data_IF_243120892271
#
_entry.id   IF_243120892271
#
_cell.length_a   1.000
_cell.length_b   1.000
_cell.length_c   1.000
_cell.angle_alpha   90.00
_cell.angle_beta   90.00
_cell.angle_gamma   90.00
#
_symmetry.space_group_name_H-M   'P 1'
#
loop_
_entity.id
_entity.type
_entity.pdbx_description
1 polymer ?
#
# COMPACT_ATOMS: atom_id res chain seq x y z
N UNK A 1 -43.47 -21.30 11.48
CA UNK A 1 -41.78 -21.06 11.70
C UNK A 1 -41.60 -19.55 11.54
N UNK A 2 -40.97 -18.89 12.57
CA UNK A 2 -40.26 -17.55 12.24
C UNK A 2 -38.53 -17.95 11.94
N UNK A 3 -38.89 -16.95 11.11
CA UNK A 3 -37.49 -17.10 9.87
C UNK A 3 -37.16 -16.25 11.12
N UNK A 4 -35.51 -16.40 11.58
CA UNK A 4 -34.53 -16.01 12.64
C UNK A 4 -34.67 -14.50 12.23
N UNK A 5 -35.13 -12.93 12.69
CA UNK A 5 -34.73 -11.80 12.61
C UNK A 5 -32.98 -12.00 12.12
N UNK A 6 -32.55 -11.61 11.20
CA UNK A 6 -31.10 -11.25 10.88
C UNK A 6 -31.00 -10.13 11.37
N UNK A 7 -29.89 -9.80 12.74
CA UNK A 7 -29.41 -8.67 12.96
C UNK A 7 -29.44 -7.86 11.96
N UNK A 8 -29.02 -6.34 12.16
CA UNK A 8 -28.53 -5.61 10.95
C UNK A 8 -27.02 -5.66 11.37
N UNK A 9 -27.12 -5.42 9.83
CA UNK A 9 -25.43 -5.82 9.29
C UNK A 9 -24.29 -4.60 10.37
N UNK A 10 -22.85 -4.96 10.90
CA UNK A 10 -22.52 -4.26 11.83
C UNK A 10 -21.98 -2.93 11.36
N UNK A 11 -22.17 -1.69 11.68
CA UNK A 11 -21.29 -0.54 11.09
C UNK A 11 -20.17 -0.43 10.52
N UNK A 12 -19.30 -0.18 9.66
CA UNK A 12 -18.15 -0.34 9.49
C UNK A 12 -17.08 0.08 10.61
N UNK A 13 -17.66 0.94 11.91
CA UNK A 13 -16.29 0.91 12.67
C UNK A 13 -16.39 0.05 13.73
N UNK A 14 -17.25 -1.08 13.90
CA UNK A 14 -17.59 -1.58 14.50
C UNK A 14 -17.17 -3.03 14.32
N UNK A 15 -16.42 -3.01 12.96
CA UNK A 15 -15.92 -4.36 12.56
C UNK A 15 -13.71 -4.08 13.51
N UNK A 16 -14.27 -5.30 14.05
CA UNK A 16 -12.46 -5.86 14.59
C UNK A 16 -11.43 -6.11 13.54
N UNK A 17 -10.97 -5.29 12.85
CA UNK A 17 -10.16 -5.76 12.10
C UNK A 17 -8.48 -5.92 12.52
N UNK A 18 -8.18 -5.89 14.01
CA UNK A 18 -6.93 -6.04 14.65
C UNK A 18 -6.57 -5.20 14.75
N UNK A 19 -6.05 -4.87 16.15
CA UNK A 19 -4.89 -3.63 16.55
C UNK A 19 -3.88 -3.48 15.27
N UNK A 20 -3.31 -2.32 14.89
CA UNK A 20 -2.68 -1.69 13.33
C UNK A 20 -1.63 -1.62 14.59
N UNK A 21 0.41 -1.71 14.38
CA UNK A 21 1.50 -1.89 14.79
C UNK A 21 1.17 0.10 14.81
N UNK A 22 1.45 0.73 15.64
CA UNK A 22 1.02 2.18 15.85
C UNK A 22 1.97 2.95 15.17
N UNK A 23 1.92 3.98 14.69
CA UNK A 23 2.61 4.81 13.60
C UNK A 23 3.40 3.84 12.47
N UNK A 24 2.73 2.93 12.19
CA UNK A 24 2.68 2.31 10.90
C UNK A 24 1.93 2.08 9.78
N UNK A 25 2.53 2.53 8.61
CA UNK A 25 1.36 2.04 7.30
C UNK A 25 0.94 0.93 6.77
N UNK A 26 0.00 1.04 6.70
CA UNK A 26 -0.62 -0.50 5.80
C UNK A 26 -1.94 -0.24 5.49
N UNK A 27 -2.31 -1.46 5.09
CA UNK A 27 -3.57 -1.95 4.57
C UNK A 27 -4.25 -3.32 4.63
N UNK A 28 -5.73 -3.58 5.11
CA UNK A 28 -5.84 -4.84 5.04
C UNK A 28 -7.56 -4.93 4.35
N UNK A 29 -7.68 -6.27 3.89
CA UNK A 29 -8.98 -5.80 3.27
C UNK A 29 -9.44 -7.43 3.93
N UNK A 30 -11.13 -7.10 4.09
CA UNK A 30 -12.20 -8.28 4.66
C UNK A 30 -13.32 -8.44 3.95
N UNK A 31 -13.27 -9.89 3.79
CA UNK A 31 -15.03 -10.12 3.51
C UNK A 31 -15.73 -9.35 5.04
N UNK A 32 -16.79 -8.78 4.38
CA UNK A 32 -17.71 -8.30 5.73
C UNK A 32 -18.36 -9.72 6.18
N UNK A 33 -18.41 -9.47 7.34
CA UNK A 33 -19.02 -10.71 8.23
C UNK A 33 -21.10 -10.86 7.91
N UNK A 34 -21.35 -11.77 7.10
CA UNK A 34 -22.80 -12.15 6.47
C UNK A 34 -23.02 -11.07 5.68
N UNK A 35 -22.23 -10.35 5.07
CA UNK A 35 -22.18 -9.85 3.20
C UNK A 35 -22.27 -11.21 2.26
N UNK A 36 -22.05 -12.21 2.46
CA UNK A 36 -22.17 -13.46 2.23
C UNK A 36 -22.79 -14.12 0.87
N UNK A 37 -23.38 -13.93 -0.21
CA UNK A 37 -24.31 -14.30 -1.14
C UNK A 37 -23.65 -15.35 -1.97
N UNK A 38 -24.47 -16.73 -2.25
CA UNK A 38 -24.20 -17.71 -3.33
C UNK A 38 -25.01 -17.22 -4.23
N UNK A 39 -24.24 -16.81 -5.31
CA UNK A 39 -25.30 -16.62 -7.01
C UNK A 39 -24.82 -17.80 -8.03
N UNK A 40 -25.55 -18.07 -8.53
CA UNK A 40 -25.55 -18.57 -9.98
C UNK A 40 -24.36 -18.06 -10.72
N UNK A 41 -23.42 -19.09 -10.77
CA UNK A 41 -22.03 -18.89 -12.12
C UNK A 41 -22.47 -18.14 -13.06
N UNK A 42 -22.60 -16.69 -13.44
CA UNK A 42 -22.65 -15.71 -14.73
C UNK A 42 -22.22 -16.72 -15.80
N UNK A 43 -20.71 -17.03 -15.51
CA UNK A 43 -20.13 -17.66 -17.14
C UNK A 43 -20.44 -18.73 -17.40
N UNK A 44 -20.97 -19.79 -16.25
CA UNK A 44 -21.52 -20.97 -16.88
C UNK A 44 -22.79 -21.23 -17.21
N UNK A 45 -23.62 -20.20 -16.04
CA UNK A 45 -25.16 -20.35 -15.98
C UNK A 45 -25.61 -21.69 -15.36
N UNK A 46 -24.88 -21.55 -14.07
CA UNK A 46 -24.94 -22.84 -13.11
C UNK A 46 -24.16 -24.21 -13.52
N UNK A 47 -24.02 -24.49 -14.20
CA UNK A 47 -24.02 -25.54 -15.45
C UNK A 47 -22.20 -26.31 -14.83
N UNK A 48 -21.29 -25.32 -14.35
CA UNK A 48 -19.84 -26.02 -13.85
C UNK A 48 -18.75 -25.90 -14.78
N UNK A 49 -19.56 -26.15 -16.09
CA UNK A 49 -19.15 -25.98 -17.50
C UNK A 49 -18.97 -24.67 -19.09
N UNK A 50 -18.44 -24.83 -19.10
CA UNK A 50 -18.28 -23.39 -20.50
C UNK A 50 -17.88 -23.94 -21.72
N UNK A 51 -18.46 -24.21 -22.91
CA UNK A 51 -18.43 -24.17 -23.80
C UNK A 51 -17.18 -24.21 -24.18
N UNK A 52 -15.84 -25.34 -25.34
CA UNK A 52 -15.13 -24.86 -25.76
C UNK A 52 -14.94 -23.91 -26.62
N UNK A 53 -13.98 -22.67 -26.21
CA UNK A 53 -13.96 -21.41 -27.04
C UNK A 53 -13.31 -22.22 -28.31
N UNK A 54 -12.01 -22.46 -28.49
CA UNK A 54 -11.66 -23.54 -29.86
C UNK A 54 -12.59 -24.07 -30.73
N UNK A 55 -13.35 -24.93 -30.15
CA UNK A 55 -14.43 -25.78 -31.04
C UNK A 55 -15.64 -25.26 -31.38
N UNK A 56 -16.34 -24.23 -30.81
CA UNK A 56 -17.61 -23.92 -30.34
C UNK A 56 -18.44 -24.62 -29.31
N UNK A 57 -17.81 -25.74 -28.61
CA UNK A 57 -19.12 -26.65 -28.30
C UNK A 57 -19.25 -27.80 -28.80
N UNK A 58 -18.60 -28.05 -29.88
CA UNK A 58 -18.33 -29.74 -30.91
C UNK A 58 -18.03 -30.25 -30.15
N UNK A 59 -16.44 -30.42 -29.65
CA UNK A 59 -15.39 -31.24 -29.46
C UNK A 59 -14.65 -31.30 -30.75
N UNK A 60 -14.74 -31.19 -31.65
CA UNK A 60 -14.48 -31.92 -33.07
C UNK A 60 -14.27 -30.88 -34.01
N UNK A 61 -13.04 -30.60 -35.01
CA UNK A 61 -12.62 -29.97 -36.11
C UNK A 61 -13.03 -30.67 -37.40
N UNK A 62 -13.82 -30.41 -38.12
CA UNK A 62 -13.77 -30.64 -39.47
C UNK A 62 -12.47 -31.11 -40.08
N UNK A 63 -11.63 -31.81 -40.61
CA UNK A 63 -10.30 -32.05 -40.58
C UNK A 63 -10.32 -31.97 -42.76
N UNK A 64 -9.74 -30.66 -42.73
CA UNK A 64 -9.41 -30.19 -44.19
C UNK A 64 -8.49 -30.55 -44.94
N UNK A 65 -8.50 -32.07 -44.87
CA UNK A 65 -7.22 -32.67 -45.08
C UNK A 65 -7.53 -32.68 -46.85
N UNK A 66 -6.46 -33.02 -47.90
CA UNK A 66 -6.93 -33.08 -49.10
C UNK A 66 -7.77 -33.92 -49.38
N UNK A 67 -7.09 -35.09 -48.79
CA UNK A 67 -7.28 -37.07 -48.44
C UNK A 67 -8.93 -37.10 -48.12
N UNK A 68 -9.64 -35.90 -47.36
CA UNK A 68 -10.78 -35.85 -46.61
C UNK A 68 -12.00 -35.69 -47.41
N UNK A 69 -11.45 -34.24 -47.80
CA UNK A 69 -12.38 -33.68 -49.17
C UNK A 69 -12.70 -33.84 -50.56
N UNK A 70 -11.55 -34.97 -50.85
CA UNK A 70 -11.63 -35.78 -51.70
C UNK A 70 -12.61 -37.07 -51.94
N UNK A 71 -13.67 -37.38 -51.88
CA UNK A 71 -14.77 -38.72 -51.85
C UNK A 71 -13.74 -39.96 -52.50
N UNK A 72 -12.37 -39.93 -52.95
CA UNK A 72 -11.84 -40.61 -53.78
C UNK A 72 -10.33 -41.19 -53.55
N UNK A 73 -9.96 -41.76 -52.10
CA UNK A 73 -8.68 -42.75 -52.15
C UNK A 73 -9.08 -43.86 -51.19
N UNK A 74 -9.70 -45.16 -51.41
CA UNK A 74 -9.63 -45.99 -50.78
C UNK A 74 -8.80 -46.48 -50.01
N UNK A 75 -7.42 -46.62 -49.83
CA UNK A 75 -6.37 -46.86 -49.51
C UNK A 75 -5.27 -46.32 -48.18
N UNK A 76 -5.91 -44.53 -48.51
CA UNK A 76 -4.65 -44.07 -47.31
C UNK A 76 -5.55 -43.47 -46.54
N UNK A 77 -5.71 -43.95 -45.02
CA UNK A 77 -6.22 -43.01 -44.22
C UNK A 77 -5.50 -42.08 -43.75
N UNK A 78 -6.07 -40.76 -43.79
CA UNK A 78 -5.74 -39.54 -43.21
C UNK A 78 -5.20 -39.92 -41.81
N UNK A 79 -3.47 -39.38 -41.43
CA UNK A 79 -2.80 -39.75 -40.38
C UNK A 79 -3.30 -38.41 -39.48
N UNK A 80 -4.11 -37.58 -39.63
CA UNK A 80 -4.68 -36.56 -39.09
C UNK A 80 -6.27 -36.74 -38.37
N UNK A 81 -6.85 -37.68 -39.02
CA UNK A 81 -8.25 -38.12 -38.07
C UNK A 81 -8.44 -39.52 -38.36
N UNK A 82 -7.42 -40.24 -38.92
CA UNK A 82 -7.50 -41.47 -39.08
C UNK A 82 -8.56 -42.15 -39.99
N UNK A 83 -9.02 -41.20 -41.25
CA UNK A 83 -10.35 -41.59 -41.70
C UNK A 83 -11.37 -41.12 -41.95
N UNK A 84 -12.56 -40.63 -40.13
CA UNK A 84 -13.23 -40.10 -39.40
C UNK A 84 -13.61 -38.81 -39.84
N UNK A 85 -12.36 -38.09 -41.04
CA UNK A 85 -13.23 -36.69 -41.53
C UNK A 85 -13.40 -35.65 -40.62
N UNK A 86 -12.57 -35.83 -39.48
CA UNK A 86 -13.08 -35.45 -38.08
C UNK A 86 -11.76 -35.41 -37.05
N UNK A 87 -11.78 -33.90 -36.64
CA UNK A 87 -10.37 -34.44 -35.81
C UNK A 87 -11.04 -33.89 -34.11
N UNK A 88 -10.47 -34.22 -33.07
CA UNK A 88 -11.03 -34.35 -31.69
C UNK A 88 -10.13 -32.94 -31.40
N UNK A 89 -10.71 -31.76 -30.37
CA UNK A 89 -9.92 -31.01 -30.03
C UNK A 89 -9.11 -31.04 -28.62
N UNK A 90 -8.13 -30.65 -28.99
CA UNK A 90 -7.18 -31.50 -28.12
C UNK A 90 -7.56 -30.60 -27.06
N UNK A 91 -8.08 -29.23 -27.28
CA UNK A 91 -8.07 -28.21 -25.48
C UNK A 91 -9.21 -28.81 -25.05
N UNK A 92 -9.95 -29.13 -25.12
CA UNK A 92 -11.23 -29.99 -24.37
C UNK A 92 -11.41 -31.57 -24.44
N UNK A 93 -10.16 -32.17 -25.34
CA UNK A 93 -9.79 -33.64 -25.14
C UNK A 93 -11.12 -34.08 -25.45
N UNK A 94 -11.97 -34.04 -27.24
CA UNK A 94 -13.01 -34.05 -27.54
C UNK A 94 -14.24 -33.89 -26.82
N UNK A 95 -14.26 -33.50 -25.67
CA UNK A 95 -15.34 -33.33 -24.40
C UNK A 95 -16.53 -32.05 -25.43
N UNK A 96 -16.06 -31.07 -26.05
CA UNK A 96 -16.88 -29.59 -26.24
C UNK A 96 -16.81 -28.80 -25.24
N UNK A 97 -16.78 -29.26 -24.40
CA UNK A 97 -16.88 -28.64 -23.09
C UNK A 97 -15.60 -28.25 -22.16
N UNK A 98 -15.60 -27.27 -21.13
CA UNK A 98 -14.27 -27.27 -20.23
C UNK A 98 -15.12 -27.13 -18.70
N UNK A 99 -14.07 -27.28 -17.93
CA UNK A 99 -14.49 -26.97 -16.52
C UNK A 99 -14.51 -25.08 -16.25
N UNK A 100 -15.60 -24.79 -15.99
CA UNK A 100 -15.58 -23.03 -15.96
C UNK A 100 -14.59 -22.40 -15.35
N UNK A 101 -13.11 -21.67 -15.43
CA UNK A 101 -12.54 -20.98 -14.96
C UNK A 101 -12.90 -20.28 -13.76
N UNK A 102 -13.99 -19.41 -13.52
CA UNK A 102 -14.54 -18.82 -12.96
C UNK A 102 -15.02 -19.23 -11.51
N UNK A 103 -15.90 -20.53 -11.67
CA UNK A 103 -16.53 -21.14 -10.50
C UNK A 103 -15.75 -22.46 -10.00
N UNK A 104 -14.52 -23.20 -10.98
CA UNK A 104 -13.63 -24.18 -10.63
C UNK A 104 -14.43 -25.44 -10.86
N UNK A 105 -15.62 -25.59 -11.62
CA UNK A 105 -16.63 -26.58 -11.68
C UNK A 105 -17.75 -26.27 -10.62
N UNK A 106 -17.84 -26.03 -9.80
CA UNK A 106 -18.93 -25.92 -8.61
C UNK A 106 -20.77 -25.12 -9.01
N UNK A 107 -20.61 -24.39 -10.47
CA UNK A 107 -21.32 -23.56 -11.13
C UNK A 107 -22.04 -22.68 -10.26
N UNK A 108 -21.29 -22.67 -9.12
CA UNK A 108 -21.78 -21.41 -8.19
C UNK A 108 -20.91 -20.35 -7.63
N UNK A 109 -20.63 -19.12 -7.18
CA UNK A 109 -19.69 -18.32 -7.24
C UNK A 109 -20.17 -17.40 -6.03
N UNK A 110 -19.42 -16.95 -4.75
CA UNK A 110 -20.00 -16.67 -3.71
C UNK A 110 -19.30 -14.98 -4.01
N UNK A 111 -20.90 -14.54 -3.84
CA UNK A 111 -20.76 -13.00 -3.33
C UNK A 111 -20.67 -12.35 -2.63
N UNK A 112 -19.50 -11.49 -2.12
CA UNK A 112 -19.34 -10.86 -0.65
C UNK A 112 -19.02 -9.06 -0.94
N UNK A 113 -19.57 -8.19 0.34
CA UNK A 113 -18.69 -7.21 0.23
C UNK A 113 -17.50 -7.26 1.10
N UNK A 114 -16.37 -6.71 0.45
CA UNK A 114 -14.99 -6.20 1.03
C UNK A 114 -14.67 -4.92 1.44
N UNK A 115 -14.48 -4.63 3.18
CA UNK A 115 -14.44 -3.76 3.74
C UNK A 115 -12.64 -3.56 3.35
N UNK A 116 -12.22 -2.75 3.32
CA UNK A 116 -10.85 -2.30 2.95
C UNK A 116 -10.47 -1.10 3.65
N UNK A 117 -9.45 -1.34 4.96
CA UNK A 117 -9.00 -0.38 6.12
C UNK A 117 -7.96 0.29 5.58
N UNK A 118 -7.11 1.55 5.67
CA UNK A 118 -6.22 1.86 5.45
C UNK A 118 -5.55 2.87 6.37
N UNK A 119 -4.23 2.42 7.21
CA UNK A 119 -3.56 3.06 8.07
C UNK A 119 -2.25 4.07 7.72
N UNK A 120 -2.43 4.91 8.04
CA UNK A 120 -1.75 6.11 7.56
C UNK A 120 -1.23 6.60 8.90
N UNK A 121 -0.06 7.18 8.62
CA UNK A 121 0.81 8.17 10.04
C UNK A 121 0.57 9.37 9.06
N UNK A 122 0.37 10.23 9.87
CA UNK A 122 0.22 11.98 9.82
C UNK A 122 1.23 12.56 10.09
N UNK A 123 2.52 13.03 10.07
CA UNK A 123 3.61 13.86 10.19
C UNK A 123 3.39 15.32 10.15
N UNK A 124 3.88 16.15 10.98
CA UNK A 124 3.53 17.47 10.83
C UNK A 124 4.71 18.00 11.79
N UNK A 125 5.52 18.73 11.40
CA UNK A 125 6.99 19.73 12.09
C UNK A 125 7.02 21.27 11.80
N UNK A 126 7.27 21.38 13.42
CA UNK A 126 7.77 23.03 12.88
C UNK A 126 8.89 22.89 13.84
N UNK A 127 9.78 23.60 13.54
CA UNK A 127 11.43 24.08 14.17
C UNK A 127 11.24 25.70 14.12
N UNK A 128 10.96 25.97 15.85
CA UNK A 128 10.93 27.43 15.90
C UNK A 128 11.98 27.84 15.63
N UNK A 129 12.42 28.97 15.63
CA UNK A 129 13.52 29.80 15.87
C UNK A 129 14.18 30.56 17.20
N UNK A 130 14.59 30.36 17.73
CA UNK A 130 15.33 30.68 19.33
C UNK A 130 15.33 32.45 19.15
N UNK A 131 14.18 32.56 20.17
CA UNK A 131 14.12 34.32 20.11
C UNK A 131 15.18 35.34 20.43
N UNK A 132 15.94 34.69 20.76
CA UNK A 132 17.34 35.93 20.96
C UNK A 132 18.86 35.85 19.81
N UNK A 133 18.93 35.14 19.44
CA UNK A 133 19.87 34.93 18.04
C UNK A 133 19.36 34.32 17.06
N UNK A 134 19.69 35.11 16.09
CA UNK A 134 19.95 35.12 14.48
C UNK A 134 20.76 33.54 14.54
N UNK A 135 19.30 32.30 14.04
CA UNK A 135 20.39 30.97 14.52
C UNK A 135 21.23 31.45 12.79
N UNK A 136 22.43 31.62 13.04
CA UNK A 136 23.14 31.58 12.13
C UNK A 136 22.84 30.58 10.58
N UNK A 137 22.47 29.36 11.03
CA UNK A 137 21.86 27.89 10.63
C UNK A 137 20.94 28.38 9.70
N UNK A 138 20.98 28.06 8.75
CA UNK A 138 19.71 28.57 8.01
C UNK A 138 18.95 27.33 8.41
N UNK A 139 17.32 28.00 8.80
CA UNK A 139 16.61 26.76 9.47
C UNK A 139 16.31 25.36 8.09
N UNK A 140 16.17 25.43 7.38
CA UNK A 140 16.35 24.24 6.44
C UNK A 140 17.09 23.42 6.33
N UNK A 141 17.91 23.57 7.38
CA UNK A 141 19.56 22.64 7.24
C UNK A 141 18.96 22.00 9.03
N UNK A 142 18.68 22.52 9.68
CA UNK A 142 17.96 22.28 10.91
C UNK A 142 16.69 21.34 11.14
N UNK A 143 15.56 21.38 10.07
CA UNK A 143 15.09 20.47 9.69
C UNK A 143 15.39 19.33 8.91
N UNK A 144 16.45 19.03 8.85
CA UNK A 144 17.01 17.55 8.46
C UNK A 144 18.11 17.11 9.52
N UNK A 145 17.87 17.68 10.33
CA UNK A 145 19.27 17.20 12.04
C UNK A 145 17.94 16.38 12.83
N UNK A 146 18.68 15.65 13.40
CA UNK A 146 17.85 15.02 14.76
C UNK A 146 18.17 16.13 16.23
N UNK A 147 17.40 16.31 17.18
CA UNK A 147 17.40 16.98 18.62
C UNK A 147 17.51 15.61 19.78
N UNK A 148 18.25 16.26 20.82
CA UNK A 148 17.77 15.73 22.08
C UNK A 148 16.43 15.25 22.22
N UNK A 149 15.52 14.69 22.55
CA UNK A 149 13.97 14.83 23.21
C UNK A 149 14.51 14.96 24.20
N UNK A 150 13.19 16.43 24.68
CA UNK A 150 13.06 16.63 26.18
C UNK A 150 11.79 16.48 26.44
N UNK A 151 11.05 16.05 25.39
CA UNK A 151 9.42 15.40 26.20
C UNK A 151 9.08 14.65 24.93
N UNK A 152 8.38 13.90 25.13
CA UNK A 152 7.84 12.62 24.12
C UNK A 152 6.25 12.40 25.11
N UNK A 153 5.52 13.08 24.39
CA UNK A 153 3.75 12.54 25.08
C UNK A 153 2.74 11.90 23.87
N UNK A 154 2.56 10.16 24.53
CA UNK A 154 2.25 9.62 23.56
C UNK A 154 0.32 8.99 24.00
N UNK A 155 -0.44 9.29 23.00
CA UNK A 155 -1.86 9.32 23.96
C UNK A 155 -2.93 8.43 22.51
N UNK A 156 -4.03 8.21 22.62
CA UNK A 156 -5.12 8.01 22.39
C UNK A 156 -5.85 9.49 21.21
N UNK A 157 -5.45 10.86 22.15
CA UNK A 157 -5.76 12.07 21.46
C UNK A 157 -4.86 12.92 22.52
N UNK A 158 -3.13 13.70 22.37
CA UNK A 158 -3.00 14.18 23.08
C UNK A 158 -3.38 15.92 23.53
N UNK A 159 -2.84 16.59 24.16
CA UNK A 159 -3.54 17.55 24.77
C UNK A 159 -2.53 18.77 24.46
N UNK A 160 -2.43 20.37 24.67
CA UNK A 160 -1.75 21.02 24.25
C UNK A 160 -0.58 21.03 25.31
N UNK A 161 1.36 20.89 24.67
CA UNK A 161 2.16 21.02 25.41
C UNK A 161 2.12 22.42 26.24
N UNK A 162 2.41 22.33 27.64
CA UNK A 162 2.47 23.35 28.86
C UNK A 162 3.51 24.72 28.08
N UNK A 163 4.71 24.00 27.95
CA UNK A 163 5.77 24.64 27.63
C UNK A 163 5.56 25.07 25.60
N UNK A 164 4.71 24.48 25.20
CA UNK A 164 4.45 25.23 23.65
C UNK A 164 3.25 24.84 23.23
N UNK A 165 2.05 25.94 24.14
CA UNK A 165 1.03 25.69 23.83
C UNK A 165 0.49 25.61 22.34
N UNK A 166 0.72 27.11 21.76
CA UNK A 166 0.56 27.55 20.49
C UNK A 166 0.49 26.82 19.70
N UNK A 167 1.93 25.95 19.20
CA UNK A 167 2.63 25.01 18.35
C UNK A 167 1.86 24.26 18.50
N UNK A 168 1.87 23.18 19.71
CA UNK A 168 1.42 21.89 19.55
C UNK A 168 -0.86 21.94 19.51
N UNK A 169 -0.74 23.08 19.97
CA UNK A 169 -2.22 23.18 19.68
C UNK A 169 -2.63 23.21 17.98
N UNK A 170 -2.22 23.92 17.51
CA UNK A 170 -1.82 24.14 16.48
C UNK A 170 -1.60 22.47 15.58
N UNK A 171 -0.93 22.46 15.68
CA UNK A 171 -0.59 21.05 15.06
C UNK A 171 -1.36 19.28 15.44
N UNK A 172 -2.17 19.85 16.87
CA UNK A 172 -3.07 18.72 17.07
C UNK A 172 -3.96 19.48 16.02
N UNK A 173 -4.51 20.37 16.14
CA UNK A 173 -5.62 20.93 15.07
C UNK A 173 -5.45 20.92 13.70
N UNK A 174 -4.29 20.89 13.34
CA UNK A 174 -4.16 20.57 11.74
C UNK A 174 -4.48 18.78 11.42
N UNK A 175 -3.68 17.61 12.73
CA UNK A 175 -4.04 16.59 12.65
C UNK A 175 -5.84 16.46 12.03
N UNK A 176 -6.56 16.99 13.39
CA UNK A 176 -7.68 16.71 13.19
C UNK A 176 -8.49 17.27 12.15
N UNK A 177 -7.68 18.75 11.23
CA UNK A 177 -8.74 18.77 10.04
C UNK A 177 -8.45 17.86 8.76
N UNK A 178 -7.05 17.66 8.86
CA UNK A 178 -7.19 16.35 7.48
C UNK A 178 -7.22 15.24 8.37
N UNK A 179 -7.55 15.05 9.03
CA UNK A 179 -8.55 13.46 9.72
C UNK A 179 -10.28 14.13 9.05
N UNK A 180 -10.40 14.19 8.37
CA UNK A 180 -11.57 14.29 8.02
C UNK A 180 -12.92 12.97 7.95
N UNK A 181 -13.88 13.34 8.21
CA UNK A 181 -15.01 12.32 8.38
C UNK A 181 -15.13 10.92 8.69
N UNK A 182 -14.45 10.50 7.54
CA UNK A 182 -14.13 8.77 7.14
C UNK A 182 -12.70 8.50 8.04
N UNK A 183 -11.77 9.04 8.36
CA UNK A 183 -10.95 8.52 9.12
C UNK A 183 -11.06 8.89 11.00
N UNK A 184 -10.75 7.96 11.54
CA UNK A 184 -10.57 8.02 12.78
C UNK A 184 -8.75 7.82 13.39
N UNK A 185 -8.82 8.98 14.19
CA UNK A 185 -7.24 8.81 14.90
C UNK A 185 -6.99 7.45 15.97
N UNK A 186 -6.20 6.69 16.31
CA UNK A 186 -6.18 5.53 16.79
C UNK A 186 -4.63 6.35 17.91
N UNK A 187 -4.30 7.30 17.67
CA UNK A 187 -2.55 7.63 18.43
C UNK A 187 -2.40 8.48 17.99
N UNK A 188 -2.25 9.68 18.59
CA UNK A 188 -0.92 10.90 18.40
C UNK A 188 0.19 10.46 19.05
N UNK A 189 1.03 11.21 18.68
CA UNK A 189 2.46 12.02 19.52
C UNK A 189 2.92 12.27 19.56
N UNK A 190 3.21 13.74 19.99
CA UNK A 190 3.95 14.54 19.69
C UNK A 190 5.60 14.66 20.82
N UNK A 191 6.35 14.93 20.40
CA UNK A 191 8.05 14.93 20.96
C UNK A 191 8.44 16.47 20.08
N UNK A 192 9.14 16.69 21.58
CA UNK A 192 9.69 18.30 21.33
C UNK A 192 10.95 17.66 21.94
N UNK A 193 11.75 17.79 20.39
CA UNK A 193 13.38 17.97 20.35
C UNK A 193 13.93 19.07 20.54
N UNK A 194 15.24 18.93 21.24
CA UNK A 194 16.39 20.52 21.20
C UNK A 194 16.96 19.87 20.66
N UNK A 195 17.46 21.01 19.19
CA UNK A 195 18.25 20.91 18.72
C UNK A 195 19.52 21.59 19.09
N UNK A 196 20.70 20.74 19.27
CA UNK A 196 21.95 21.14 19.57
C UNK A 196 22.67 22.07 18.85
N UNK A 197 23.14 23.43 18.86
CA UNK A 197 23.74 24.35 17.94
C UNK A 197 24.96 25.05 18.75
N UNK A 198 26.27 24.98 18.73
CA UNK A 198 27.35 25.32 18.87
C UNK A 198 28.31 26.28 17.93
N UNK A 199 28.39 27.32 18.59
CA UNK A 199 29.53 28.37 17.84
C UNK A 199 30.68 28.44 17.94
N UNK A 200 31.23 27.69 17.34
CA UNK A 200 32.85 27.45 17.12
C UNK A 200 33.87 28.51 15.81
N UNK A 201 34.47 29.19 17.31
CA UNK A 201 35.90 30.26 16.63
C UNK A 201 36.97 29.38 17.26
N UNK A 202 37.90 29.44 15.82
CA UNK A 202 39.00 28.90 15.52
C UNK A 202 40.11 29.78 14.22
N UNK A 203 41.03 29.44 15.15
CA UNK A 203 42.41 29.87 13.78
C UNK A 203 43.07 28.82 13.27
N UNK A 204 43.26 29.26 11.77
CA UNK A 204 43.42 28.74 10.86
C UNK A 204 43.92 29.30 9.79
N UNK A 205 45.79 29.03 9.64
CA UNK A 205 46.70 29.39 8.37
C UNK A 205 46.59 30.97 9.01
N UNK A 206 46.94 31.58 9.97
CA UNK A 206 46.74 33.03 10.59
C UNK A 206 45.40 33.38 10.56
N UNK A 207 44.23 32.95 10.22
CA UNK A 207 43.21 33.45 9.92
C UNK A 207 42.22 33.02 11.18
N UNK A 208 41.31 33.88 11.73
CA UNK A 208 40.18 33.82 12.50
C UNK A 208 39.16 33.23 11.74
N UNK A 209 38.53 31.94 12.26
CA UNK A 209 37.40 31.76 11.48
C UNK A 209 36.43 30.88 12.68
N UNK A 210 35.13 31.24 11.99
CA UNK A 210 34.52 30.58 12.60
C UNK A 210 33.01 29.43 11.76
N UNK A 211 32.74 28.69 12.33
CA UNK A 211 31.71 27.59 12.17
C UNK A 211 30.39 27.50 12.73
N UNK A 212 29.45 26.95 12.41
CA UNK A 212 28.06 26.37 13.54
C UNK A 212 28.19 24.65 13.20
N UNK A 213 28.61 23.70 14.87
CA UNK A 213 28.08 22.27 14.60
C UNK A 213 26.85 22.45 15.24
N UNK A 214 26.17 21.69 14.17
CA UNK A 214 24.39 21.59 14.69
C UNK A 214 24.05 20.02 14.78
N UNK A 215 22.81 19.82 15.31
CA UNK A 215 22.09 18.64 15.58
C UNK A 215 23.27 17.42 16.16
N UNK A 216 22.36 16.69 16.65
CA UNK A 216 23.22 15.24 17.07
C UNK A 216 24.27 14.42 16.46
N UNK A 217 24.18 14.63 15.02
CA UNK A 217 24.74 14.16 13.90
C UNK A 217 25.79 15.14 13.94
N UNK A 218 26.28 16.66 14.24
CA UNK A 218 27.34 17.37 14.60
C UNK A 218 27.71 17.54 13.14
N UNK A 219 26.84 18.32 12.59
CA UNK A 219 26.65 18.75 10.91
C UNK A 219 27.33 20.17 11.08
N UNK A 220 28.35 20.50 10.11
CA UNK A 220 28.94 21.70 10.19
C UNK A 220 28.36 22.24 8.97
N UNK A 221 28.64 23.61 9.24
CA UNK A 221 27.81 24.61 8.47
C UNK A 221 28.63 26.31 8.79
N UNK A 222 29.06 26.52 7.68
CA UNK A 222 29.39 28.06 7.47
C UNK A 222 29.30 28.87 6.80
N UNK A 223 29.28 30.26 7.00
CA UNK A 223 28.12 30.90 6.14
C UNK A 223 29.08 31.89 4.95
N UNK A 224 30.59 31.67 4.99
CA UNK A 224 31.98 31.78 3.89
C UNK A 224 31.42 30.72 3.14
N UNK A 225 31.71 30.10 1.95
CA UNK A 225 32.20 28.95 1.42
C UNK A 225 33.68 29.79 1.08
N UNK A 226 34.10 28.82 1.81
CA UNK A 226 35.78 28.86 1.80
C UNK A 226 35.94 28.02 0.52
N UNK A 227 36.22 28.98 -0.86
CA UNK A 227 36.45 28.75 -2.20
C UNK A 227 37.73 28.16 -1.61
N UNK A 228 38.07 26.49 -2.04
CA UNK A 228 38.90 25.68 -2.05
C UNK A 228 39.63 25.09 -0.44
N UNK A 229 38.65 24.83 0.53
CA UNK A 229 38.95 23.53 1.49
C UNK A 229 37.91 22.89 1.55
N UNK A 230 38.30 21.65 0.71
CA UNK A 230 38.35 19.98 0.87
C UNK A 230 39.02 19.58 1.76
N UNK A 231 38.77 18.99 3.16
CA UNK A 231 40.01 18.52 3.67
C UNK A 231 38.76 17.81 4.75
N UNK A 232 38.66 16.58 5.04
CA UNK A 232 38.67 15.49 5.92
C UNK A 232 39.88 15.48 7.11
N UNK A 233 39.71 15.55 7.87
CA UNK A 233 40.34 15.21 9.16
C UNK A 233 39.71 14.31 10.43
N UNK A 234 40.10 13.06 9.98
CA UNK A 234 39.51 12.37 11.22
C UNK A 234 41.04 12.07 12.32
N UNK A 235 40.77 12.20 13.25
CA UNK A 235 41.50 11.41 14.66
C UNK A 235 40.57 10.75 15.02
N UNK A 236 41.50 9.34 15.14
CA UNK A 236 40.61 8.04 15.94
C UNK A 236 41.08 8.20 17.39
#
# INVERSE_FOLDING_TARGET
MEVPERDPPPQLWDIDVGTPKMFHEGSKKFALPRSGEVKMCHKCGGRGRCKCSRCGGSGQFRCRCSSCNRQKSRNKRCPACSGSGRRRCSKCSGRGRRICISCKGEGRLLYYQQLAVNWKTLRSEVVSDPPEQESSVPLILLQKVTGEVLTMDDDATVHPLAGFPDVSERLIQDHRNKCGPSCHILRQRQTVEMIPVAHVQYGYSGKNLSCHVYGTERRVYTKRRLHNLTFGCSIM
#
